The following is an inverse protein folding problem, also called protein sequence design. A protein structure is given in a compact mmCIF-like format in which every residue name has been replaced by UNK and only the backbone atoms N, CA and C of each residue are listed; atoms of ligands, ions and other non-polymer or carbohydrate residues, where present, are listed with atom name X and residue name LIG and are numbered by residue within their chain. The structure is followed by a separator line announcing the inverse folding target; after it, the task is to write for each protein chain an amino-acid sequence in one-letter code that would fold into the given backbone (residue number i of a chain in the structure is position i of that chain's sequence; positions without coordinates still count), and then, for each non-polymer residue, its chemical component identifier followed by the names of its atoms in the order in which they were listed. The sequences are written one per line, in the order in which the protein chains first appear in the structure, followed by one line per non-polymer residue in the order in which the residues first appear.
data_IF_084758049193
#
_entry.id   IF_084758049193
#
_cell.length_a   1.000
_cell.length_b   1.000
_cell.length_c   1.000
_cell.angle_alpha   90.00
_cell.angle_beta   90.00
_cell.angle_gamma   90.00
#
_symmetry.space_group_name_H-M   'P 1'
#
loop_
_entity.id
_entity.type
_entity.pdbx_description
1 polymer ?
#
# COMPACT_ATOMS: atom_id res chain seq x y z
N UNK A 1 29.50 -44.16 -21.77
CA UNK A 1 28.32 -44.30 -20.63
C UNK A 1 28.02 -42.58 -19.86
N UNK A 2 27.44 -42.16 -19.34
CA UNK A 2 26.80 -41.75 -18.71
C UNK A 2 27.09 -39.71 -18.87
N UNK A 3 26.28 -39.21 -19.79
CA UNK A 3 25.80 -37.55 -19.54
C UNK A 3 25.44 -37.38 -18.08
N UNK A 4 26.41 -36.39 -17.70
CA UNK A 4 25.78 -35.93 -16.37
C UNK A 4 26.11 -33.90 -16.86
N UNK A 5 24.79 -33.70 -17.08
CA UNK A 5 24.47 -31.95 -17.41
C UNK A 5 24.21 -32.14 -15.52
N UNK A 6 25.42 -30.74 -15.10
CA UNK A 6 25.26 -30.14 -13.86
C UNK A 6 24.45 -29.26 -14.00
N UNK A 7 22.86 -29.07 -14.18
CA UNK A 7 22.26 -28.01 -14.31
C UNK A 7 22.27 -27.40 -12.55
N UNK A 8 23.07 -26.85 -12.48
CA UNK A 8 23.40 -25.93 -11.57
C UNK A 8 22.29 -24.93 -11.44
N UNK A 9 20.90 -24.78 -11.07
CA UNK A 9 19.73 -24.30 -11.20
C UNK A 9 20.09 -22.84 -10.11
N UNK A 10 20.32 -21.87 -11.06
CA UNK A 10 19.81 -20.77 -10.16
C UNK A 10 18.53 -20.11 -11.12
N UNK A 11 17.53 -20.78 -9.82
CA UNK A 11 16.74 -20.03 -9.75
C UNK A 11 16.72 -18.97 -9.02
N UNK A 12 16.99 -17.67 -9.43
CA UNK A 12 16.97 -16.52 -9.03
C UNK A 12 15.27 -16.17 -9.00
N UNK A 13 15.06 -16.03 -7.80
CA UNK A 13 14.23 -15.47 -6.99
C UNK A 13 13.22 -14.34 -7.67
N UNK A 14 12.32 -15.07 -7.99
CA UNK A 14 10.90 -14.43 -8.75
C UNK A 14 10.51 -13.36 -7.59
N UNK A 15 10.93 -13.16 -6.67
CA UNK A 15 10.73 -12.06 -5.93
C UNK A 15 10.27 -10.67 -6.63
N UNK A 16 8.77 -10.61 -6.66
CA UNK A 16 8.67 -9.09 -7.70
C UNK A 16 8.97 -7.88 -6.62
N UNK A 17 9.95 -7.62 -6.63
CA UNK A 17 10.01 -6.68 -5.80
C UNK A 17 9.37 -5.14 -6.25
N UNK A 18 8.47 -5.36 -4.94
CA UNK A 18 7.56 -3.98 -4.64
C UNK A 18 8.38 -3.57 -3.61
N UNK A 19 9.69 -3.02 -3.61
CA UNK A 19 10.55 -2.26 -3.22
C UNK A 19 9.91 -1.17 -2.49
N UNK A 20 9.10 -0.96 -1.32
CA UNK A 20 8.75 0.20 -1.04
C UNK A 20 9.32 1.39 -1.05
N UNK A 21 8.56 2.71 -1.55
CA UNK A 21 9.44 3.85 -2.05
C UNK A 21 9.88 4.33 -0.80
N UNK A 22 11.36 4.75 -0.40
CA UNK A 22 11.85 5.27 0.32
C UNK A 22 11.14 6.71 0.68
N UNK A 23 10.89 6.66 2.49
CA UNK A 23 9.95 7.71 3.15
C UNK A 23 10.91 9.12 2.46
N UNK A 24 12.38 9.00 1.92
CA UNK A 24 13.23 10.06 2.02
C UNK A 24 12.85 10.72 0.23
N UNK A 25 12.49 10.08 -0.45
CA UNK A 25 11.93 10.21 -1.76
C UNK A 25 10.68 11.11 -1.36
N UNK A 26 10.00 11.03 -0.97
CA UNK A 26 8.19 11.90 -0.97
C UNK A 26 8.99 13.11 -0.63
N UNK A 27 7.87 14.31 -1.11
CA UNK A 27 8.21 15.42 -0.47
C UNK A 27 7.81 15.64 0.49
N UNK A 28 7.01 17.13 1.17
CA UNK A 28 6.35 17.19 2.39
C UNK A 28 5.02 16.78 2.37
N UNK A 29 4.40 17.41 1.48
CA UNK A 29 3.03 17.37 1.35
C UNK A 29 2.53 15.42 0.91
N UNK A 30 3.21 14.67 0.39
CA UNK A 30 3.20 13.52 -0.11
C UNK A 30 3.57 12.75 1.43
N UNK A 31 4.16 12.81 1.56
CA UNK A 31 4.76 12.39 3.48
C UNK A 31 3.79 12.28 4.24
N UNK A 32 2.79 13.78 4.21
CA UNK A 32 1.39 14.09 4.91
C UNK A 32 0.56 12.93 4.34
N UNK A 33 0.07 13.09 3.21
CA UNK A 33 -0.80 12.12 2.57
C UNK A 33 -0.48 10.61 3.20
N UNK A 34 0.93 10.42 2.86
CA UNK A 34 0.98 9.24 3.28
C UNK A 34 0.89 8.83 4.44
N UNK A 35 1.23 9.32 5.18
CA UNK A 35 0.47 9.25 6.94
C UNK A 35 -0.89 9.07 6.70
N UNK A 36 -1.51 10.02 6.39
CA UNK A 36 -3.02 10.08 6.38
C UNK A 36 -3.87 8.20 6.04
N UNK A 37 -2.82 7.71 4.40
CA UNK A 37 -3.22 6.63 3.78
C UNK A 37 -3.00 5.61 4.83
N UNK A 38 -2.12 5.72 5.84
CA UNK A 38 -1.36 4.17 6.28
C UNK A 38 -2.32 4.63 7.76
N UNK A 39 -2.33 5.63 8.22
CA UNK A 39 -3.68 5.89 9.35
C UNK A 39 -5.14 5.45 8.47
N UNK A 40 -5.26 5.55 7.38
CA UNK A 40 -6.70 5.29 6.93
C UNK A 40 -6.78 2.99 6.65
N UNK A 41 -5.62 2.94 6.05
CA UNK A 41 -5.41 1.54 6.24
C UNK A 41 -5.20 0.65 7.18
N UNK A 42 -5.00 1.47 8.77
CA UNK A 42 -4.44 0.89 9.89
C UNK A 42 -3.21 0.03 9.73
N UNK A 43 -2.17 0.66 9.07
CA UNK A 43 -0.77 0.25 9.01
C UNK A 43 -0.18 0.97 10.04
N UNK A 44 0.07 -0.10 11.08
CA UNK A 44 0.69 0.18 12.35
C UNK A 44 2.45 0.36 12.38
N UNK A 45 2.52 -0.51 11.03
CA UNK A 45 4.19 -0.55 10.66
C UNK A 45 4.69 0.43 10.20
N UNK A 46 4.37 0.86 9.30
CA UNK A 46 4.74 2.13 8.49
C UNK A 46 4.66 3.55 9.54
N UNK A 47 3.52 3.79 10.02
CA UNK A 47 3.47 4.87 11.09
C UNK A 47 4.34 5.41 11.63
N UNK A 48 5.37 4.78 12.57
CA UNK A 48 6.06 5.10 13.15
C UNK A 48 7.45 5.71 12.01
N UNK A 49 7.44 4.89 11.05
CA UNK A 49 9.09 5.27 10.08
C UNK A 49 8.73 6.60 9.79
N UNK A 50 6.73 6.86 9.26
CA UNK A 50 6.58 8.30 9.02
C UNK A 50 6.89 9.12 9.57
N UNK A 51 6.71 8.91 11.32
CA UNK A 51 6.77 9.83 12.44
C UNK A 51 8.26 10.44 12.61
N UNK A 52 9.26 9.04 12.40
CA UNK A 52 10.65 9.30 12.39
C UNK A 52 11.22 10.25 11.39
N UNK A 53 10.63 10.24 9.90
CA UNK A 53 11.01 10.67 8.97
C UNK A 53 10.55 12.18 8.88
N UNK A 54 8.68 12.55 9.57
CA UNK A 54 8.75 13.94 10.33
C UNK A 54 9.64 14.93 10.74
N UNK A 55 10.57 13.77 12.30
CA UNK A 55 11.27 14.29 13.01
C UNK A 55 12.50 14.25 12.51
N UNK A 56 13.18 14.11 11.32
CA UNK A 56 14.38 13.81 10.50
C UNK A 56 14.09 15.29 9.85
N UNK A 57 13.41 15.59 9.23
CA UNK A 57 13.40 16.70 8.86
C UNK A 57 13.28 18.05 9.52
N UNK A 58 12.39 17.87 10.64
CA UNK A 58 12.22 19.19 11.44
C UNK A 58 11.15 19.78 10.74
N UNK A 59 11.28 21.28 10.27
CA UNK A 59 10.37 21.83 9.57
C UNK A 59 9.92 21.92 8.16
N UNK A 60 8.82 21.37 7.69
CA UNK A 60 8.29 21.52 6.50
C UNK A 60 8.22 22.72 6.03
N UNK A 61 8.31 22.38 4.86
CA UNK A 61 8.09 23.25 3.62
C UNK A 61 6.66 23.68 3.28
N UNK A 62 6.07 23.19 3.42
CA UNK A 62 4.32 23.28 3.57
C UNK A 62 3.79 24.08 5.62
N UNK A 63 2.90 24.75 5.66
CA UNK A 63 2.33 25.05 6.54
C UNK A 63 1.82 24.01 7.37
N UNK A 64 1.87 23.59 8.41
CA UNK A 64 0.79 22.73 9.21
C UNK A 64 -0.62 22.20 9.19
N UNK A 65 -1.48 23.42 8.92
CA UNK A 65 -2.48 23.49 8.59
C UNK A 65 -2.62 22.44 6.79
N UNK A 66 -1.75 22.90 6.25
CA UNK A 66 -1.46 21.95 4.93
C UNK A 66 -1.39 20.84 5.16
N UNK A 67 -0.67 20.29 5.90
CA UNK A 67 0.15 18.71 6.39
C UNK A 67 -1.34 17.95 7.10
N UNK A 68 -1.92 18.79 7.94
CA UNK A 68 -3.03 17.94 8.31
C UNK A 68 -4.35 18.03 7.44
N UNK A 69 -4.63 18.95 6.29
CA UNK A 69 -5.53 18.84 5.53
C UNK A 69 -4.87 17.67 4.51
N UNK A 70 -3.49 17.55 4.22
CA UNK A 70 -3.21 16.33 3.93
C UNK A 70 -3.43 14.77 3.90
N UNK A 71 -3.17 14.51 5.19
CA UNK A 71 -3.43 13.83 6.16
C UNK A 71 -4.70 13.62 6.20
N UNK A 72 -5.80 14.13 6.60
CA UNK A 72 -7.41 14.29 6.43
C UNK A 72 -7.50 13.65 5.04
N UNK A 73 -7.12 13.98 3.90
CA UNK A 73 -7.08 13.62 2.72
C UNK A 73 -7.02 12.30 2.48
N UNK A 74 -5.69 11.92 2.72
CA UNK A 74 -5.33 10.85 2.89
C UNK A 74 -5.94 9.72 3.21
N UNK A 75 -6.40 9.88 4.56
CA UNK A 75 -7.13 9.05 5.24
C UNK A 75 -8.75 8.75 4.46
N UNK A 76 -9.07 9.48 4.18
CA UNK A 76 -10.33 9.86 3.48
C UNK A 76 -10.38 8.96 2.30
N UNK A 77 -9.54 8.81 1.54
CA UNK A 77 -9.05 8.14 0.02
C UNK A 77 -8.91 6.68 0.48
N UNK A 78 -8.13 6.67 1.77
CA UNK A 78 -8.01 5.18 1.81
C UNK A 78 -9.34 4.42 2.74
N UNK A 79 -10.10 5.05 3.12
CA UNK A 79 -11.32 4.61 3.37
C UNK A 79 -12.15 4.15 2.35
N UNK A 80 -12.41 5.17 0.94
CA UNK A 80 -13.12 5.11 0.26
C UNK A 80 -12.39 4.13 -0.84
N UNK A 81 -11.08 3.78 -0.72
CA UNK A 81 -10.53 2.91 -1.39
C UNK A 81 -10.97 1.28 -0.27
N UNK A 82 -10.91 1.24 0.67
CA UNK A 82 -11.51 0.07 1.42
C UNK A 82 -12.90 -0.35 1.17
N UNK A 83 -13.64 1.15 1.33
CA UNK A 83 -14.89 0.67 0.88
C UNK A 83 -15.52 0.12 -0.52
N UNK A 84 -14.71 0.53 -1.50
CA UNK A 84 -14.96 0.41 -2.91
C UNK A 84 -14.32 -0.88 -3.04
N UNK A 85 -13.45 -1.34 -2.30
CA UNK A 85 -12.91 -3.06 -2.53
C UNK A 85 -13.81 -3.51 -1.59
N UNK A 86 -14.60 -3.37 -0.50
CA UNK A 86 -15.45 -4.57 -0.15
C UNK A 86 -16.87 -4.65 -0.74
N UNK A 87 -16.82 -3.46 -1.51
CA UNK A 87 -18.30 -3.67 -2.47
C UNK A 87 -18.31 -4.15 -3.68
N UNK A 88 -16.95 -4.35 -4.10
CA UNK A 88 -16.39 -5.02 -5.49
C UNK A 88 -16.47 -6.89 -5.11
N UNK A 89 -15.71 -7.25 -3.56
CA UNK A 89 -16.11 -8.54 -3.46
C UNK A 89 -17.51 -8.70 -2.65
N UNK A 90 -18.25 -8.25 -2.42
CA UNK A 90 -19.63 -8.78 -2.43
C UNK A 90 -19.99 -8.58 -3.07
N UNK A 91 -19.74 -7.73 -4.49
CA UNK A 91 -21.08 -7.98 -5.66
C UNK A 91 -20.29 -9.22 -6.89
N UNK A 92 -19.04 -9.29 -6.22
CA UNK A 92 -18.43 -10.74 -6.45
C UNK A 92 -19.04 -12.04 -6.10
N UNK A 93 -18.94 -11.89 -5.18
CA UNK A 93 -19.67 -13.25 -4.20
C UNK A 93 -21.40 -13.82 -5.19
N UNK A 94 -22.19 -12.18 -4.49
CA UNK A 94 -23.58 -12.48 -4.92
C UNK A 94 -23.29 -13.06 -6.49
N UNK A 95 -22.70 -12.76 -7.71
CA UNK A 95 -22.52 -12.85 -8.58
C UNK A 95 -22.08 -14.84 -8.89
N UNK A 96 -21.15 -14.83 -8.16
CA UNK A 96 -20.76 -16.32 -7.59
C UNK A 96 -21.64 -17.26 -7.36
N UNK A 97 -22.48 -16.96 -6.75
CA UNK A 97 -23.99 -17.50 -5.47
C UNK A 97 -25.21 -17.77 -6.40
N UNK A 98 -25.02 -16.70 -7.45
CA UNK A 98 -26.28 -16.70 -8.66
C UNK A 98 -25.89 -17.64 -9.73
N UNK A 99 -24.59 -17.84 -9.84
CA UNK A 99 -24.46 -18.44 -10.77
C UNK A 99 -24.17 -19.86 -10.64
N UNK A 100 -24.10 -20.19 -9.66
CA UNK A 100 -24.18 -21.64 -8.70
C UNK A 100 -25.11 -22.33 -8.51
N UNK A 101 -26.55 -21.48 -8.26
CA UNK A 101 -27.82 -21.65 -8.54
C UNK A 101 -28.35 -21.94 -9.78
N UNK A 102 -28.07 -21.08 -10.71
CA UNK A 102 -28.82 -21.27 -12.09
C UNK A 102 -28.25 -22.31 -13.16
N UNK A 103 -26.70 -22.84 -12.67
CA UNK A 103 -26.14 -24.03 -12.85
C UNK A 103 -25.08 -23.55 -14.15
N UNK A 104 -24.37 -22.55 -14.45
CA UNK A 104 -23.17 -22.80 -15.23
C UNK A 104 -22.53 -22.58 -15.32
#
# INVERSE_FOLDING_TARGET
MKKLLSATGLAFILAGCAQERPLTSYDDAGLCILKGQAMGYGNTDIIPRIQAEFSRRGDLSISKDDCDTYIQTGRQSAQVDMQTTRDIIDRSQRSQAINAIQGY
#
